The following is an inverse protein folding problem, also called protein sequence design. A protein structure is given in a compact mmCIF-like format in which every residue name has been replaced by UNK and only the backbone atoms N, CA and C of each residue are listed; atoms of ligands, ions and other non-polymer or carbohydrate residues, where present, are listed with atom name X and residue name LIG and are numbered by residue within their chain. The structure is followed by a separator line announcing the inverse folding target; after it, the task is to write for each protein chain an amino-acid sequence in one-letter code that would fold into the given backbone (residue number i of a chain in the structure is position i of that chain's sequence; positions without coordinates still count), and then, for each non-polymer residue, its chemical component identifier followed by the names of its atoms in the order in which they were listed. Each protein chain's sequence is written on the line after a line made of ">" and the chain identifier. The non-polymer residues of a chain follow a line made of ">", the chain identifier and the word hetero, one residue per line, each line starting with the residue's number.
data_IF_980880472796
#
_entry.id   IF_980880472796
#
_cell.length_a   1.000
_cell.length_b   1.000
_cell.length_c   1.000
_cell.angle_alpha   90.00
_cell.angle_beta   90.00
_cell.angle_gamma   90.00
#
_symmetry.space_group_name_H-M   'P 1'
#
loop_
_entity.id
_entity.type
_entity.pdbx_description
1 polymer ?
#
# COMPACT_ATOMS: atom_id res chain seq x y z
N UNK A 1 -44.52 7.52 47.81
CA UNK A 1 -44.12 7.32 46.07
C UNK A 1 -42.53 7.53 45.64
N UNK A 2 -42.10 6.08 46.28
CA UNK A 2 -40.78 6.08 45.96
C UNK A 2 -40.04 6.10 44.59
N UNK A 3 -38.96 7.35 44.13
CA UNK A 3 -39.06 7.79 42.89
C UNK A 3 -37.56 6.91 42.39
N UNK A 4 -37.70 5.38 41.65
CA UNK A 4 -37.11 4.87 40.94
C UNK A 4 -35.65 5.62 40.36
N UNK A 5 -34.37 5.64 40.37
CA UNK A 5 -33.79 6.53 39.82
C UNK A 5 -32.87 5.19 38.61
N UNK A 6 -33.45 5.35 37.64
CA UNK A 6 -32.52 4.46 36.34
C UNK A 6 -31.64 4.94 36.14
N UNK A 7 -30.52 4.28 36.03
CA UNK A 7 -29.42 4.50 35.96
C UNK A 7 -29.26 3.35 34.66
N UNK A 8 -28.71 4.51 33.97
CA UNK A 8 -28.49 3.84 32.45
C UNK A 8 -26.80 3.29 32.17
N UNK A 9 -27.31 2.54 32.42
CA UNK A 9 -25.81 1.50 31.60
C UNK A 9 -25.84 1.53 30.18
N UNK A 10 -24.65 2.31 30.08
CA UNK A 10 -24.42 2.56 28.87
C UNK A 10 -23.54 1.69 28.14
N UNK A 11 -23.57 0.39 27.82
CA UNK A 11 -22.68 -0.67 27.00
C UNK A 11 -22.04 -0.41 26.20
N UNK A 12 -20.62 0.24 26.41
CA UNK A 12 -19.70 0.33 25.69
C UNK A 12 -19.05 -1.10 24.88
N UNK A 13 -19.44 -1.21 23.84
CA UNK A 13 -19.41 -1.93 22.77
C UNK A 13 -18.01 -2.01 22.29
N UNK A 14 -17.18 -2.38 22.99
CA UNK A 14 -15.89 -2.51 22.50
C UNK A 14 -15.80 -3.63 21.00
N UNK A 15 -15.95 -3.15 19.80
CA UNK A 15 -15.95 -4.20 18.82
C UNK A 15 -14.07 -3.92 17.83
N UNK A 16 -13.65 -5.30 18.73
CA UNK A 16 -12.39 -5.36 18.52
C UNK A 16 -11.74 -5.18 16.90
N UNK A 17 -11.56 -3.81 16.45
CA UNK A 17 -11.31 -3.74 15.14
C UNK A 17 -9.96 -4.35 15.32
N UNK A 18 -9.38 -5.17 14.35
CA UNK A 18 -7.86 -5.79 14.37
C UNK A 18 -7.64 -5.15 13.02
N UNK A 19 -6.25 -4.97 13.44
CA UNK A 19 -5.42 -3.78 12.35
C UNK A 19 -4.93 -4.83 11.33
N UNK A 20 -4.45 -4.61 10.25
CA UNK A 20 -3.95 -4.76 9.36
C UNK A 20 -2.67 -5.39 9.79
N UNK A 21 -2.14 -6.70 8.97
CA UNK A 21 -0.47 -6.77 9.86
C UNK A 21 0.88 -5.96 8.54
N UNK A 22 -0.33 -5.79 7.43
CA UNK A 22 1.07 -5.70 6.37
C UNK A 22 -0.34 -3.94 5.52
N UNK A 23 -0.04 -3.10 5.11
CA UNK A 23 -0.23 -2.18 4.08
C UNK A 23 0.71 -1.89 3.16
N UNK A 24 0.28 -1.57 1.77
CA UNK A 24 0.82 -1.19 1.28
C UNK A 24 0.84 -0.74 -0.41
N UNK A 25 1.37 -0.83 -1.38
CA UNK A 25 1.19 -0.59 -2.67
C UNK A 25 1.71 -2.42 -3.41
N UNK A 26 0.95 -2.72 -4.50
CA UNK A 26 0.73 -3.97 -5.12
C UNK A 26 1.82 -3.12 -6.32
N UNK A 27 2.82 -4.16 -6.00
CA UNK A 27 3.82 -3.01 -7.21
C UNK A 27 4.18 -4.24 -8.19
N UNK A 28 3.76 -5.65 -8.13
CA UNK A 28 4.04 -7.20 -8.66
C UNK A 28 2.89 -7.88 -8.84
N UNK A 29 2.78 -8.84 -9.98
CA UNK A 29 1.83 -9.93 -9.78
C UNK A 29 2.44 -10.96 -10.79
N UNK A 30 2.44 -12.26 -9.72
CA UNK A 30 2.92 -13.69 -10.99
C UNK A 30 1.78 -14.76 -10.13
N UNK A 31 1.73 -15.83 -11.21
CA UNK A 31 0.95 -16.84 -10.35
C UNK A 31 0.07 -17.15 -9.40
N UNK A 32 -1.14 -15.50 -9.26
CA UNK A 32 -1.81 -15.92 -8.29
C UNK A 32 -1.63 -15.29 -6.94
N UNK A 33 -0.41 -14.60 -6.99
CA UNK A 33 -0.11 -13.65 -5.91
C UNK A 33 0.48 -12.58 -6.29
N UNK A 34 0.03 -11.69 -5.27
CA UNK A 34 0.90 -10.20 -5.81
C UNK A 34 1.91 -9.54 -4.20
N UNK A 35 3.25 -9.04 -5.05
CA UNK A 35 4.16 -8.10 -3.92
C UNK A 35 3.48 -6.73 -3.73
N UNK A 36 2.98 -6.87 -2.13
CA UNK A 36 2.35 -5.48 -1.35
C UNK A 36 3.80 -5.32 -0.83
N UNK A 37 4.35 -3.91 -0.70
CA UNK A 37 5.42 -2.87 -0.73
C UNK A 37 4.67 -1.80 0.15
N UNK A 38 5.15 -1.56 1.66
CA UNK A 38 4.88 -0.80 2.62
C UNK A 38 5.53 0.72 2.12
N UNK A 39 4.75 1.79 1.79
CA UNK A 39 5.50 3.06 1.32
C UNK A 39 6.46 3.46 2.71
N UNK A 40 6.19 2.91 3.53
CA UNK A 40 6.77 3.38 5.54
C UNK A 40 7.89 2.75 5.50
N UNK A 41 9.23 3.12 5.55
CA UNK A 41 10.28 2.32 6.37
C UNK A 41 10.20 2.50 7.47
N UNK A 42 9.96 0.61 7.70
CA UNK A 42 10.87 0.87 9.10
C UNK A 42 12.18 1.16 9.62
N UNK A 43 12.53 1.66 10.88
CA UNK A 43 14.24 1.94 11.16
C UNK A 43 14.60 1.35 12.52
N UNK A 44 15.54 0.75 12.39
CA UNK A 44 15.78 0.15 14.08
C UNK A 44 16.61 1.34 14.58
N UNK A 45 16.10 2.01 15.34
CA UNK A 45 16.77 2.98 15.85
C UNK A 45 17.09 4.20 15.11
N UNK A 46 16.35 4.77 14.69
CA UNK A 46 16.28 6.59 13.61
C UNK A 46 17.82 6.10 12.95
N UNK A 47 17.98 5.10 12.60
CA UNK A 47 19.28 4.70 12.01
C UNK A 47 18.76 5.09 10.12
N UNK A 48 19.23 6.32 9.88
CA UNK A 48 18.61 6.38 8.39
C UNK A 48 19.24 5.43 7.25
N UNK A 49 20.69 5.12 7.84
CA UNK A 49 21.29 3.49 7.07
C UNK A 49 20.54 2.24 7.46
N UNK A 50 19.89 1.93 7.92
CA UNK A 50 19.05 0.93 8.12
C UNK A 50 17.37 0.63 7.93
N UNK A 51 17.25 1.89 6.85
CA UNK A 51 15.26 2.08 6.27
C UNK A 51 15.18 0.27 5.72
N UNK A 52 14.17 -0.68 6.44
CA UNK A 52 13.79 -1.50 5.60
C UNK A 52 12.11 -1.62 5.54
N UNK A 53 11.89 -1.52 4.06
CA UNK A 53 10.12 -1.76 3.95
C UNK A 53 9.54 -2.52 3.97
N UNK A 54 8.78 -3.26 4.41
CA UNK A 54 7.92 -4.46 4.82
C UNK A 54 7.32 -4.50 3.21
N UNK A 55 7.30 -5.85 2.83
CA UNK A 55 7.54 -6.48 1.72
C UNK A 55 6.51 -7.69 1.90
N UNK A 56 5.15 -8.23 1.47
CA UNK A 56 4.76 -9.22 1.05
C UNK A 56 4.48 -9.90 -0.22
N UNK A 57 4.50 -10.96 -0.39
CA UNK A 57 4.02 -12.12 -1.57
C UNK A 57 2.90 -12.96 -0.70
N UNK A 58 1.61 -12.01 -1.10
CA UNK A 58 0.25 -12.42 -0.96
C UNK A 58 -0.28 -13.64 -1.89
N UNK A 59 -0.18 -14.91 -1.40
CA UNK A 59 -1.27 -15.66 -2.22
C UNK A 59 -2.42 -16.21 -2.01
N UNK A 60 -3.55 -16.58 -3.73
CA UNK A 60 -4.45 -17.08 -3.33
C UNK A 60 -5.37 -15.79 -2.92
N UNK A 61 -4.97 -14.34 -3.42
CA UNK A 61 -6.00 -13.63 -3.41
C UNK A 61 -6.70 -13.25 -4.37
N UNK A 62 -7.80 -12.37 -4.50
CA UNK A 62 -8.45 -12.32 -5.43
C UNK A 62 -7.88 -11.53 -6.89
N UNK A 63 -8.27 -12.24 -8.15
CA UNK A 63 -7.68 -12.08 -9.70
C UNK A 63 -8.01 -10.62 -9.92
N UNK A 64 -8.64 -9.80 -9.35
CA UNK A 64 -9.06 -8.29 -9.69
C UNK A 64 -8.00 -7.54 -9.21
N UNK A 65 -7.49 -7.71 -8.25
CA UNK A 65 -6.51 -6.79 -7.52
C UNK A 65 -5.55 -6.77 -8.31
N UNK A 66 -5.39 -5.15 -8.94
CA UNK A 66 -4.23 -4.75 -10.00
C UNK A 66 -3.01 -4.61 -9.19
N UNK A 67 -1.35 -4.05 -10.06
CA UNK A 67 -0.70 -3.39 -9.98
C UNK A 67 -1.36 -1.77 -9.80
N UNK A 68 -0.22 -1.19 -8.55
CA UNK A 68 -0.79 -0.04 -8.31
C UNK A 68 -1.55 0.45 -7.25
N UNK A 69 -2.40 -0.77 -7.31
CA UNK A 69 -3.42 -0.76 -6.08
C UNK A 69 -2.82 -0.64 -4.69
N UNK A 70 -3.27 -0.31 -3.37
CA UNK A 70 -3.30 0.34 -2.07
C UNK A 70 -3.86 -1.29 -1.48
N UNK A 71 -3.67 -1.80 -1.09
CA UNK A 71 -4.01 -2.85 -0.04
C UNK A 71 -3.51 -2.90 1.44
N UNK A 72 -4.59 -3.51 2.16
CA UNK A 72 -4.44 -3.91 3.67
C UNK A 72 -4.25 -5.58 3.86
N UNK A 73 -3.45 -6.31 4.56
CA UNK A 73 -3.65 -7.46 4.99
C UNK A 73 -3.61 -8.02 5.96
N UNK A 74 -4.11 -9.21 6.20
CA UNK A 74 -4.38 -9.65 7.47
C UNK A 74 -4.05 -11.23 7.39
N UNK A 75 -2.96 -12.15 7.70
CA UNK A 75 -1.97 -12.73 7.71
C UNK A 75 -1.96 -13.20 9.31
N UNK A 76 -2.45 -14.53 9.92
CA UNK A 76 -2.20 -15.42 10.57
C UNK A 76 -0.40 -15.97 10.71
N UNK A 77 -0.23 -16.02 9.59
CA UNK A 77 1.41 -16.95 9.62
C UNK A 77 1.97 -16.34 8.42
N UNK A 78 2.98 -15.66 8.77
CA UNK A 78 4.50 -15.40 7.45
C UNK A 78 5.65 -15.95 7.65
N UNK A 79 5.85 -16.35 6.68
CA UNK A 79 7.12 -17.10 6.51
C UNK A 79 8.01 -16.27 6.19
N UNK A 80 9.25 -16.31 7.58
CA UNK A 80 10.33 -15.65 7.90
C UNK A 80 11.40 -15.68 6.62
N UNK A 81 11.03 -14.76 5.84
CA UNK A 81 11.84 -14.75 4.15
C UNK A 81 11.91 -12.95 4.14
N UNK A 82 12.65 -12.31 2.99
CA UNK A 82 12.38 -11.00 2.83
C UNK A 82 12.40 -11.48 0.59
N UNK A 83 11.28 -11.03 0.73
CA UNK A 83 9.82 -10.49 0.97
C UNK A 83 9.27 -11.46 1.89
N UNK A 84 8.32 -11.31 2.89
CA UNK A 84 7.26 -12.56 3.58
C UNK A 84 7.26 -12.56 3.06
N UNK A 85 6.01 -14.00 2.90
CA UNK A 85 5.25 -14.70 2.63
C UNK A 85 4.47 -15.28 3.07
N UNK A 86 3.04 -15.02 2.44
CA UNK A 86 1.67 -15.75 3.60
C UNK A 86 0.53 -15.80 2.42
N UNK A 87 -0.27 -16.60 2.97
CA UNK A 87 -1.75 -16.61 2.45
C UNK A 87 -2.91 -16.20 3.60
N UNK A 88 -2.89 -14.39 3.03
CA UNK A 88 -3.75 -13.96 3.93
C UNK A 88 -5.09 -14.10 4.24
N UNK A 89 -5.84 -14.28 5.65
CA UNK A 89 -7.72 -14.78 5.55
C UNK A 89 -7.96 -13.91 5.22
N UNK A 90 -7.33 -12.42 4.62
CA UNK A 90 -8.44 -11.03 4.57
C UNK A 90 -7.27 -9.89 3.43
N UNK A 91 -7.60 -9.72 2.82
CA UNK A 91 -7.39 -8.91 1.87
C UNK A 91 -8.70 -7.43 1.24
N UNK A 92 -7.91 -6.31 1.68
CA UNK A 92 -8.61 -5.18 1.34
C UNK A 92 -8.38 -4.38 0.74
N UNK A 93 -8.74 -4.16 -0.83
CA UNK A 93 -8.47 -2.90 -1.87
C UNK A 93 -8.65 -1.00 -1.07
N UNK A 94 -7.87 -0.63 -0.72
CA UNK A 94 -8.24 0.71 -0.08
C UNK A 94 -8.76 1.46 -1.70
N UNK A 95 -9.78 1.99 -1.47
CA UNK A 95 -10.05 3.34 -2.64
C UNK A 95 -8.64 4.13 -3.26
N UNK A 96 -8.64 3.85 -4.80
CA UNK A 96 -7.77 4.90 -5.44
C UNK A 96 -8.56 6.14 -4.95
N UNK A 97 -7.49 7.29 -4.80
CA UNK A 97 -7.38 8.68 -5.01
C UNK A 97 -7.47 9.01 -6.75
N UNK A 98 -8.79 9.84 -7.46
CA UNK A 98 -9.03 10.23 -8.15
C UNK A 98 -9.69 11.79 -8.34
N UNK A 99 -8.59 12.47 -8.41
CA UNK A 99 -8.91 14.18 -8.23
C UNK A 99 -10.11 14.46 -9.36
N UNK A 100 -10.97 15.20 -8.85
CA UNK A 100 -12.20 15.84 -9.58
C UNK A 100 -11.34 16.26 -11.28
N UNK A 101 -10.61 16.63 -11.11
CA UNK A 101 -9.09 17.39 -12.28
C UNK A 101 -9.03 16.29 -13.19
N UNK A 102 -8.95 15.28 -12.33
CA UNK A 102 -7.74 14.07 -13.21
C UNK A 102 -8.55 13.08 -13.78
N UNK A 103 -8.03 12.54 -15.20
CA UNK A 103 -8.72 11.73 -16.11
C UNK A 103 -8.51 10.41 -15.36
N UNK A 104 -6.68 9.98 -14.65
CA UNK A 104 -6.69 8.41 -14.41
C UNK A 104 -6.80 8.53 -13.12
N UNK A 105 -7.01 7.56 -12.05
CA UNK A 105 -6.49 7.39 -10.75
C UNK A 105 -5.05 7.50 -10.35
N UNK A 106 -4.48 7.68 -9.10
CA UNK A 106 -3.72 7.23 -8.38
C UNK A 106 -2.94 6.02 -8.53
N UNK A 107 -3.86 4.54 -8.48
CA UNK A 107 -3.54 3.62 -9.26
C UNK A 107 -2.79 3.61 -10.43
N UNK A 108 -3.90 3.90 -11.21
CA UNK A 108 -3.39 4.05 -12.39
C UNK A 108 -2.27 5.06 -13.07
N UNK A 109 -1.91 6.26 -12.30
CA UNK A 109 -0.69 6.27 -12.46
C UNK A 109 0.54 5.79 -11.86
N UNK A 110 0.21 5.06 -10.55
CA UNK A 110 1.35 4.40 -10.00
C UNK A 110 1.72 3.27 -10.99
N UNK A 111 0.36 2.21 -11.47
CA UNK A 111 0.73 1.34 -12.34
C UNK A 111 1.72 1.86 -14.43
N UNK A 112 1.23 3.03 -14.41
CA UNK A 112 2.10 3.88 -15.81
C UNK A 112 3.80 3.80 -15.36
N UNK A 113 4.18 4.25 -13.96
CA UNK A 113 4.84 4.53 -13.29
C UNK A 113 5.60 3.38 -13.00
N UNK A 114 5.79 2.35 -12.52
CA UNK A 114 6.02 1.62 -12.20
C UNK A 114 6.54 0.46 -13.64
N UNK A 115 5.50 0.75 -14.69
CA UNK A 115 6.26 0.18 -16.08
C UNK A 115 6.90 0.50 -16.36
N UNK A 116 7.18 2.01 -15.93
CA UNK A 116 8.60 3.05 -16.63
C UNK A 116 9.93 2.44 -15.95
N UNK A 117 9.80 1.87 -14.70
CA UNK A 117 10.88 1.81 -14.04
C UNK A 117 11.43 0.27 -13.79
N UNK A 118 10.18 -0.87 -14.97
CA UNK A 118 10.44 -2.35 -14.32
C UNK A 118 11.78 -2.63 -14.44
N UNK A 119 12.78 -2.23 -15.51
CA UNK A 119 13.93 -2.50 -15.50
C UNK A 119 15.13 -1.76 -14.88
N UNK A 120 14.68 -1.09 -13.81
CA UNK A 120 15.73 -0.76 -12.75
C UNK A 120 16.09 -1.34 -11.51
N UNK A 121 17.34 -1.04 -11.23
CA UNK A 121 17.73 -2.37 -10.09
C UNK A 121 17.20 -2.03 -8.88
N UNK A 122 17.11 -3.63 -8.07
CA UNK A 122 16.24 -3.02 -7.20
C UNK A 122 14.58 -3.22 -6.64
N UNK A 123 13.81 -3.59 -5.53
CA UNK A 123 12.37 -3.56 -5.66
C UNK A 123 11.93 -2.24 -5.19
N UNK A 124 11.16 -1.54 -6.22
CA UNK A 124 10.43 -0.11 -6.60
C UNK A 124 9.78 -0.33 -5.14
N UNK A 125 9.39 1.01 -4.46
CA UNK A 125 8.54 1.45 -3.45
C UNK A 125 7.99 2.73 -3.93
N UNK A 126 6.70 2.61 -3.76
CA UNK A 126 5.98 3.94 -4.06
C UNK A 126 5.83 4.68 -2.74
N UNK A 127 6.39 5.91 -2.59
CA UNK A 127 6.14 6.77 -1.62
C UNK A 127 5.27 7.77 -1.44
N UNK A 128 5.09 8.19 -2.46
CA UNK A 128 3.92 9.06 -2.76
C UNK A 128 3.38 9.15 -4.44
N UNK A 129 2.18 9.83 -4.26
CA UNK A 129 1.38 10.17 -5.81
C UNK A 129 0.39 11.32 -5.79
N UNK A 130 1.16 12.26 -6.71
CA UNK A 130 0.61 13.43 -6.33
C UNK A 130 0.02 14.67 -7.89
N UNK A 131 -1.16 14.38 -7.70
CA UNK A 131 -1.57 14.97 -9.21
C UNK A 131 -1.57 16.57 -9.12
N UNK A 132 -0.79 17.38 -9.92
CA UNK A 132 -0.62 18.59 -10.64
C UNK A 132 -1.51 19.12 -11.74
N UNK A 133 -2.63 19.87 -11.17
CA UNK A 133 -3.55 20.31 -12.12
C UNK A 133 -2.97 21.21 -13.27
N UNK A 134 -2.21 21.90 -12.72
CA UNK A 134 -1.57 22.83 -13.58
C UNK A 134 -0.83 22.28 -14.66
N UNK A 135 -0.29 21.02 -14.67
CA UNK A 135 0.35 20.25 -15.36
C UNK A 135 0.24 19.22 -16.03
N UNK A 136 -1.25 18.62 -15.79
CA UNK A 136 -2.12 17.85 -16.21
C UNK A 136 -1.37 16.59 -16.08
N UNK A 137 -0.51 16.34 -14.94
CA UNK A 137 0.16 14.93 -14.69
C UNK A 137 -0.20 14.48 -13.16
N UNK A 138 0.56 13.63 -13.57
CA UNK A 138 0.35 12.84 -11.76
C UNK A 138 2.49 12.61 -11.56
N UNK A 139 2.81 13.14 -10.58
CA UNK A 139 4.17 12.69 -10.36
C UNK A 139 4.50 11.93 -8.83
N UNK A 140 4.60 10.51 -9.50
CA UNK A 140 4.77 9.44 -8.60
C UNK A 140 6.41 9.39 -7.91
N UNK A 141 6.49 9.41 -6.48
CA UNK A 141 7.90 9.33 -6.14
C UNK A 141 7.97 7.94 -5.34
N UNK A 142 9.09 7.18 -6.46
CA UNK A 142 9.91 5.96 -6.21
C UNK A 142 10.95 5.94 -5.64
N UNK A 143 11.38 5.18 -4.91
CA UNK A 143 12.71 4.74 -3.95
C UNK A 143 12.84 3.21 -4.26
N UNK A 144 14.19 2.83 -4.15
CA UNK A 144 14.33 1.28 -4.72
C UNK A 144 14.97 1.09 -2.90
N UNK A 145 14.07 -0.02 -2.72
CA UNK A 145 14.66 -0.98 -1.35
C UNK A 145 15.99 -1.82 -1.77
N UNK A 146 17.15 -1.16 -0.77
CA UNK A 146 18.70 -2.22 -0.46
C UNK A 146 19.24 -1.96 -1.60
N UNK A 147 19.03 -0.65 -2.47
CA UNK A 147 19.61 -0.75 -4.05
C UNK A 147 20.65 0.66 -3.92
N UNK A 148 20.96 0.93 -4.70
CA UNK A 148 22.07 2.32 -5.22
C UNK A 148 20.88 3.21 -6.09
N UNK A 149 19.88 2.47 -6.65
CA UNK A 149 19.12 3.15 -7.56
C UNK A 149 18.99 4.50 -7.11
N UNK A 150 19.11 5.50 -7.98
CA UNK A 150 18.49 6.77 -7.48
C UNK A 150 16.67 7.02 -7.19
N UNK A 151 16.54 7.64 -6.11
CA UNK A 151 14.60 8.24 -6.08
C UNK A 151 14.42 8.64 -7.64
N UNK A 152 13.50 7.85 -8.38
CA UNK A 152 12.80 8.32 -9.32
C UNK A 152 11.45 9.44 -8.94
N UNK A 153 11.22 10.80 -9.70
CA UNK A 153 9.88 11.55 -9.74
C UNK A 153 9.67 10.65 -11.21
N UNK A 154 8.49 10.34 -11.23
CA UNK A 154 8.31 9.75 -12.44
C UNK A 154 6.88 10.63 -12.73
N UNK A 155 7.05 11.17 -14.26
CA UNK A 155 5.91 12.28 -14.23
C UNK A 155 4.89 11.10 -15.50
N UNK A 156 4.01 11.46 -15.48
CA UNK A 156 3.09 10.21 -16.19
C UNK A 156 1.80 11.36 -16.49
N UNK A 157 1.88 11.82 -17.89
CA UNK A 157 0.81 12.29 -18.32
C UNK A 157 -0.96 12.00 -18.29
N UNK A 158 -1.41 12.61 -17.54
CA UNK A 158 -3.23 12.46 -17.04
C UNK A 158 -3.78 12.09 -18.09
N UNK A 159 -3.78 11.09 -19.05
CA UNK A 159 -4.07 10.50 -20.61
C UNK A 159 -4.96 9.23 -20.65
N UNK A 160 -5.88 8.95 -20.54
CA UNK A 160 -6.85 7.47 -20.37
C UNK A 160 -6.13 6.72 -21.48
#
# INVERSE_FOLDING_TARGET
>A
MKKILITFFVMIVLSGCSFPDYEGYVIDKEDGRILVVSSEAEGWNNNDDQKHYDALWASGVPKDIEIGEKVEVWADTVAESYPGQANPNKINVLPADKPEAADLTDAEAIKKALTEVENENGMPVVKSSEFQEADDVWIVEIVYANSQTPTRNVRIEDEK
#
